data_IF_726289204202
#
_entry.id   IF_726289204202
#
_cell.length_a   1.000
_cell.length_b   1.000
_cell.length_c   1.000
_cell.angle_alpha   90.00
_cell.angle_beta   90.00
_cell.angle_gamma   90.00
#
_symmetry.space_group_name_H-M   'P 1'
#
loop_
_entity.id
_entity.type
_entity.pdbx_description
1 polymer ?
#
# COMPACT_ATOMS: atom_id res chain seq x y z
N UNK A 1 22.29 -3.94 -65.66
CA UNK A 1 21.89 -4.14 -63.68
C UNK A 1 20.92 -3.29 -63.88
N UNK A 2 20.15 -3.42 -62.48
CA UNK A 2 19.22 -3.22 -62.22
C UNK A 2 19.21 -1.72 -61.20
N UNK A 3 18.51 -1.01 -61.86
CA UNK A 3 18.51 0.88 -60.80
C UNK A 3 17.53 -0.23 -59.79
N UNK A 4 17.96 0.67 -58.37
CA UNK A 4 16.86 0.97 -57.05
C UNK A 4 16.84 2.00 -57.12
N UNK A 5 15.16 2.33 -56.80
CA UNK A 5 14.39 3.47 -56.70
C UNK A 5 14.55 3.36 -55.06
N UNK A 6 15.02 4.62 -54.74
CA UNK A 6 14.83 4.75 -52.90
C UNK A 6 13.82 5.18 -53.00
N UNK A 7 12.22 4.78 -52.05
CA UNK A 7 11.38 5.52 -51.16
C UNK A 7 11.80 5.58 -50.30
N UNK A 8 11.68 6.79 -50.08
CA UNK A 8 11.75 7.75 -48.75
C UNK A 8 10.67 7.31 -48.16
N UNK A 9 9.68 6.53 -47.29
CA UNK A 9 8.71 6.92 -46.65
C UNK A 9 8.69 7.89 -45.83
N UNK A 10 8.43 9.53 -46.00
CA UNK A 10 8.23 10.42 -44.92
C UNK A 10 6.54 10.62 -44.34
N UNK A 11 6.44 9.30 -43.46
CA UNK A 11 5.34 9.00 -42.69
C UNK A 11 5.21 11.03 -41.85
N UNK A 12 4.24 11.82 -42.37
CA UNK A 12 3.90 13.14 -41.48
C UNK A 12 3.54 12.84 -40.18
N UNK A 13 4.30 13.06 -39.44
CA UNK A 13 3.23 13.96 -38.11
C UNK A 13 1.52 14.14 -38.44
N UNK A 14 1.02 13.75 -37.36
CA UNK A 14 -0.35 14.57 -37.44
C UNK A 14 -1.42 13.69 -37.22
N UNK A 15 -1.80 13.19 -36.19
CA UNK A 15 -2.96 13.43 -35.20
C UNK A 15 -3.56 12.95 -33.74
N UNK A 16 -3.09 13.57 -33.03
CA UNK A 16 -3.02 13.27 -31.51
C UNK A 16 -4.17 14.54 -31.40
N UNK A 17 -5.23 13.85 -31.17
CA UNK A 17 -6.41 15.06 -30.83
C UNK A 17 -7.21 14.25 -30.04
N UNK A 18 -7.09 13.61 -29.67
CA UNK A 18 -8.20 13.02 -28.34
C UNK A 18 -7.54 11.87 -27.74
N UNK A 19 -6.54 11.80 -27.01
CA UNK A 19 -5.84 11.02 -25.93
C UNK A 19 -6.08 12.28 -24.57
N UNK A 20 -6.88 12.60 -24.54
CA UNK A 20 -7.28 13.75 -23.42
C UNK A 20 -7.67 13.27 -22.01
N UNK A 21 -7.10 11.89 -21.88
CA UNK A 21 -7.77 11.08 -20.45
C UNK A 21 -6.57 10.93 -20.16
N UNK A 22 -5.84 11.52 -18.86
CA UNK A 22 -5.09 11.39 -17.43
C UNK A 22 -4.66 10.15 -17.57
N UNK A 23 -3.42 9.69 -18.14
CA UNK A 23 -2.90 8.69 -17.72
C UNK A 23 -1.96 9.01 -16.89
N UNK A 24 -2.62 8.90 -15.53
CA UNK A 24 -1.63 8.63 -14.06
C UNK A 24 -0.91 7.44 -14.41
N UNK A 25 0.17 8.00 -15.14
CA UNK A 25 1.57 6.69 -14.66
C UNK A 25 2.08 7.21 -13.89
N UNK A 26 1.86 6.92 -12.86
CA UNK A 26 2.16 7.08 -11.31
C UNK A 26 3.12 6.28 -11.30
N UNK A 27 3.68 5.42 -12.00
CA UNK A 27 5.22 4.83 -11.96
C UNK A 27 5.17 3.19 -11.36
N UNK A 28 4.02 2.84 -10.73
CA UNK A 28 3.20 1.98 -10.38
C UNK A 28 3.34 0.78 -10.97
N UNK A 29 3.40 -0.78 -11.20
CA UNK A 29 4.27 -1.51 -12.06
C UNK A 29 3.01 -2.61 -11.53
N UNK A 30 2.81 -3.26 -12.66
CA UNK A 30 1.66 -4.14 -12.58
C UNK A 30 1.90 -5.12 -10.81
N UNK A 31 3.62 -5.53 -10.54
CA UNK A 31 3.70 -6.10 -9.18
C UNK A 31 3.19 -5.21 -8.35
N UNK A 32 3.40 -3.82 -8.36
CA UNK A 32 3.36 -3.31 -7.22
C UNK A 32 1.74 -3.24 -6.88
N UNK A 33 1.16 -3.00 -7.95
CA UNK A 33 -0.61 -3.61 -7.53
C UNK A 33 -1.30 -4.54 -6.95
N UNK A 34 -0.22 -5.63 -7.63
CA UNK A 34 -0.74 -7.18 -6.96
C UNK A 34 -0.21 -6.77 -5.68
N UNK A 35 0.97 -6.54 -5.49
CA UNK A 35 1.51 -6.49 -3.73
C UNK A 35 -0.04 -5.69 -2.81
N UNK A 36 -0.07 -4.38 -3.31
CA UNK A 36 -1.02 -3.76 -2.41
C UNK A 36 -2.27 -4.38 -2.39
N UNK A 37 -2.68 -4.80 -3.44
CA UNK A 37 -3.94 -5.76 -3.40
C UNK A 37 -3.66 -6.89 -2.57
N UNK A 38 -2.72 -7.58 -2.47
CA UNK A 38 -2.49 -8.97 -1.67
C UNK A 38 -2.34 -8.30 -0.19
N UNK A 39 -1.71 -6.92 0.32
CA UNK A 39 -1.83 -6.53 1.60
C UNK A 39 -2.62 -5.89 2.08
N UNK A 40 -4.21 -5.17 1.23
CA UNK A 40 -5.63 -4.84 1.32
C UNK A 40 -5.79 -6.05 1.43
N UNK A 41 -6.24 -7.18 0.95
CA UNK A 41 -6.65 -8.65 1.12
C UNK A 41 -6.56 -8.94 2.40
N UNK A 42 -4.89 -9.16 2.34
CA UNK A 42 -4.58 -10.34 3.72
C UNK A 42 -5.09 -9.16 5.08
N UNK A 43 -4.81 -7.78 5.28
CA UNK A 43 -5.31 -6.81 6.41
C UNK A 43 -6.92 -6.95 6.33
N UNK A 44 -7.81 -7.07 5.25
CA UNK A 44 -9.32 -7.44 5.41
C UNK A 44 -9.57 -8.88 6.06
N UNK A 45 -9.07 -9.98 5.76
CA UNK A 45 -8.99 -11.15 6.34
C UNK A 45 -8.39 -11.64 7.74
N UNK A 46 -7.43 -10.80 8.34
CA UNK A 46 -7.03 -10.47 9.23
C UNK A 46 -8.26 -10.15 10.17
N UNK A 47 -8.38 -8.77 9.56
CA UNK A 47 -9.81 -8.23 10.68
C UNK A 47 -11.40 -8.51 11.14
N UNK A 48 -11.36 -9.73 9.89
CA UNK A 48 -12.45 -10.51 9.61
C UNK A 48 -12.57 -12.07 10.65
N UNK A 49 -11.55 -12.32 10.57
CA UNK A 49 -10.81 -13.55 11.56
C UNK A 49 -10.83 -12.92 12.83
N UNK A 50 -10.14 -11.81 13.16
CA UNK A 50 -10.62 -11.49 14.91
C UNK A 50 -12.18 -11.15 14.48
N UNK A 51 -13.23 -10.71 14.09
CA UNK A 51 -14.30 -10.20 14.25
C UNK A 51 -14.84 -12.11 14.38
N UNK A 52 -14.27 -12.73 13.78
CA UNK A 52 -14.88 -14.29 13.66
C UNK A 52 -14.86 -14.93 14.81
N UNK A 53 -13.40 -15.11 15.33
CA UNK A 53 -12.95 -15.74 16.21
C UNK A 53 -12.96 -15.09 17.52
N UNK A 54 -13.54 -14.19 17.65
CA UNK A 54 -14.39 -13.01 18.91
C UNK A 54 -16.17 -13.59 19.10
N UNK A 55 -16.43 -13.44 17.74
CA UNK A 55 -17.82 -13.84 18.12
C UNK A 55 -18.31 -15.38 18.19
N UNK A 56 -17.03 -16.10 17.89
CA UNK A 56 -17.42 -17.87 18.20
C UNK A 56 -17.16 -17.79 19.82
N UNK A 57 -16.13 -16.90 19.64
CA UNK A 57 -15.59 -17.26 21.67
C UNK A 57 -16.85 -16.69 22.34
N UNK A 58 -17.95 -15.81 22.17
CA UNK A 58 -18.84 -14.99 22.95
C UNK A 58 -19.61 -16.31 22.89
N UNK A 59 -20.16 -17.03 22.33
CA UNK A 59 -21.14 -18.12 21.80
C UNK A 59 -21.96 -17.71 20.98
N UNK A 60 -22.02 -16.50 19.74
CA UNK A 60 -21.95 -16.37 18.92
C UNK A 60 -22.32 -17.19 17.50
N UNK A 61 -23.25 -17.72 16.77
CA UNK A 61 -22.92 -18.53 15.36
C UNK A 61 -21.63 -18.02 14.16
N UNK A 62 -21.48 -19.05 13.56
CA UNK A 62 -20.23 -18.35 12.34
C UNK A 62 -21.06 -17.62 11.16
N UNK A 63 -20.91 -16.63 11.20
CA UNK A 63 -21.86 -15.98 10.05
C UNK A 63 -20.86 -14.75 9.55
N UNK A 64 -20.92 -14.65 8.37
CA UNK A 64 -20.20 -13.77 7.02
C UNK A 64 -20.67 -12.40 7.99
N UNK A 65 -21.64 -12.08 7.77
CA UNK A 65 -22.46 -10.95 7.95
C UNK A 65 -22.32 -10.32 9.11
N UNK A 66 -22.39 -11.31 10.27
CA UNK A 66 -21.83 -10.92 11.84
C UNK A 66 -20.13 -10.78 12.14
N UNK A 67 -19.78 -11.34 11.11
CA UNK A 67 -18.66 -10.90 11.32
C UNK A 67 -17.95 -9.21 10.86
N UNK A 68 -18.81 -9.24 9.68
CA UNK A 68 -18.27 -7.94 9.03
C UNK A 68 -19.89 -6.67 10.05
N UNK A 69 -20.36 -6.78 10.56
CA UNK A 69 -21.00 -5.98 11.59
C UNK A 69 -20.14 -5.65 12.68
N UNK A 70 -19.04 -6.94 12.66
CA UNK A 70 -18.38 -6.50 14.05
C UNK A 70 -16.80 -5.57 13.33
N UNK A 71 -16.52 -6.17 12.38
CA UNK A 71 -15.28 -6.22 11.87
C UNK A 71 -15.42 -4.38 11.12
N UNK A 72 -16.05 -4.01 10.21
CA UNK A 72 -16.25 -2.52 9.45
C UNK A 72 -15.65 -1.54 10.34
N UNK A 73 -16.06 -1.22 12.08
CA UNK A 73 -15.30 -0.33 12.46
C UNK A 73 -13.66 -0.12 12.44
N UNK A 74 -13.43 -1.17 12.63
CA UNK A 74 -11.80 -1.40 12.58
C UNK A 74 -11.36 -1.11 11.66
N UNK A 75 -12.30 -2.27 10.22
CA UNK A 75 -11.80 -1.87 8.94
C UNK A 75 -11.75 -0.48 8.10
N UNK A 76 -12.59 0.42 8.78
CA UNK A 76 -12.63 2.18 8.81
C UNK A 76 -11.69 2.46 9.28
N UNK A 77 -11.09 2.14 10.51
CA UNK A 77 -10.07 2.75 11.44
C UNK A 77 -8.78 2.37 10.92
N UNK A 78 -8.44 1.03 10.33
CA UNK A 78 -7.72 0.59 9.89
C UNK A 78 -7.11 1.17 8.37
N UNK A 79 -7.78 0.89 7.38
CA UNK A 79 -7.63 1.59 6.28
C UNK A 79 -7.59 2.94 6.26
N UNK A 80 -8.48 3.63 7.20
CA UNK A 80 -8.31 5.22 7.09
C UNK A 80 -6.50 5.49 7.38
N UNK A 81 -6.25 4.82 8.72
CA UNK A 81 -5.12 5.25 9.43
C UNK A 81 -3.91 4.48 8.46
N UNK A 82 -4.05 3.52 7.31
CA UNK A 82 -2.84 3.31 6.26
C UNK A 82 -2.83 4.26 5.31
N UNK A 83 -3.66 4.47 4.54
CA UNK A 83 -3.77 5.70 3.71
C UNK A 83 -3.63 7.13 4.12
N UNK A 84 -3.49 7.67 5.16
CA UNK A 84 -2.66 8.47 6.05
C UNK A 84 -1.21 8.32 6.36
N UNK A 85 -1.19 7.52 6.74
CA UNK A 85 0.06 7.23 7.64
C UNK A 85 0.97 5.97 6.41
N UNK A 86 1.27 5.89 5.54
CA UNK A 86 1.62 5.45 4.40
C UNK A 86 1.90 3.53 4.50
N UNK A 87 0.88 3.46 4.84
CA UNK A 87 0.58 1.78 5.11
C UNK A 87 0.66 1.18 3.97
N UNK A 88 0.23 1.29 2.45
CA UNK A 88 0.75 1.22 1.66
C UNK A 88 1.86 1.41 0.91
N UNK A 89 2.46 2.46 0.92
CA UNK A 89 3.47 2.98 0.39
C UNK A 89 4.50 1.79 -0.24
N UNK A 90 5.42 1.82 -1.38
CA UNK A 90 6.76 1.66 -0.92
C UNK A 90 7.70 0.70 -0.50
N UNK A 91 7.64 1.55 0.10
CA UNK A 91 8.23 1.29 1.93
C UNK A 91 7.82 0.38 2.74
N UNK A 92 6.20 0.29 2.86
CA UNK A 92 5.43 -0.69 3.24
C UNK A 92 4.91 -2.11 2.86
N UNK A 93 5.52 -1.82 1.11
CA UNK A 93 5.50 -3.46 0.42
C UNK A 93 5.97 -4.53 0.76
N UNK A 94 7.27 -3.85 1.56
CA UNK A 94 8.30 -5.23 1.30
C UNK A 94 9.56 -5.05 1.05
N UNK A 95 10.36 -5.89 1.74
CA UNK A 95 11.75 -5.05 1.53
C UNK A 95 12.86 -6.04 2.92
N UNK A 96 12.09 -4.85 3.65
CA UNK A 96 12.68 -5.23 5.24
C UNK A 96 11.53 -5.80 6.16
N UNK A 97 11.60 -7.24 6.76
CA UNK A 97 10.63 -7.41 7.98
C UNK A 97 10.39 -6.25 8.90
N UNK A 98 11.41 -5.60 9.64
CA UNK A 98 11.60 -4.33 10.32
C UNK A 98 10.82 -3.50 9.71
N UNK A 99 10.87 -3.09 8.49
CA UNK A 99 10.25 -1.98 7.93
C UNK A 99 8.60 -2.26 7.94
N UNK A 100 8.18 -3.45 7.50
CA UNK A 100 7.29 -3.87 7.70
C UNK A 100 6.33 -3.88 8.89
N UNK A 101 6.92 -4.46 9.69
CA UNK A 101 6.24 -4.65 11.03
C UNK A 101 5.88 -3.34 11.68
N UNK A 102 7.03 -2.28 11.61
CA UNK A 102 7.36 -0.65 11.88
C UNK A 102 5.72 -0.22 11.36
N UNK A 103 5.75 -0.13 10.36
CA UNK A 103 4.61 0.27 9.25
C UNK A 103 3.72 -0.02 9.97
N UNK A 104 3.46 -1.15 10.40
CA UNK A 104 2.14 -1.96 9.99
C UNK A 104 1.46 -1.36 11.70
N UNK A 105 2.85 -1.68 12.54
CA UNK A 105 2.37 -0.76 14.13
C UNK A 105 1.72 0.37 14.17
N UNK A 106 2.99 1.18 13.27
CA UNK A 106 2.10 2.30 13.37
C UNK A 106 0.66 2.79 12.99
N UNK A 107 0.53 2.17 11.89
CA UNK A 107 -0.79 1.97 11.13
C UNK A 107 -1.87 1.80 12.37
N UNK A 108 -1.49 0.35 13.27
CA UNK A 108 -2.10 -0.03 13.84
C UNK A 108 -2.90 0.91 15.26
N UNK A 109 -1.60 1.24 15.63
CA UNK A 109 -1.52 2.20 16.69
C UNK A 109 -2.27 3.48 16.70
N UNK A 110 -2.92 4.04 15.11
CA UNK A 110 -3.79 4.58 15.09
C UNK A 110 -5.00 4.53 14.87
N UNK A 111 -5.33 3.41 14.14
CA UNK A 111 -6.19 2.76 13.52
C UNK A 111 -7.51 2.29 13.73
N UNK A 112 -6.73 1.23 14.90
CA UNK A 112 -7.65 0.32 15.81
C UNK A 112 -7.81 0.96 16.90
N UNK A 113 -7.51 2.19 17.91
CA UNK A 113 -8.18 3.00 18.67
C UNK A 113 -8.98 3.94 17.90
N UNK A 114 -9.16 4.52 16.87
CA UNK A 114 -10.08 4.85 15.83
C UNK A 114 -11.08 4.14 15.38
N UNK A 115 -10.78 2.54 15.41
CA UNK A 115 -11.87 1.49 15.21
C UNK A 115 -12.85 1.40 16.20
N UNK A 116 -12.61 1.67 17.46
CA UNK A 116 -13.10 1.71 18.87
C UNK A 116 -13.66 2.72 18.71
N UNK A 117 -13.50 4.10 18.71
CA UNK A 117 -14.45 5.45 18.25
C UNK A 117 -14.97 5.07 17.47
N UNK A 118 -15.24 4.65 16.45
CA UNK A 118 -16.15 4.59 15.10
C UNK A 118 -16.90 3.64 15.78
N UNK A 119 -16.62 2.62 16.29
CA UNK A 119 -17.95 1.86 16.97
C UNK A 119 -18.92 1.99 17.97
N UNK A 120 -18.00 3.04 19.19
CA UNK A 120 -18.50 3.20 19.47
C UNK A 120 -19.84 4.62 19.64
N UNK A 121 -19.14 5.36 18.43
CA UNK A 121 -20.18 6.06 18.14
C UNK A 121 -21.25 5.49 17.36
N UNK A 122 -21.07 4.23 16.61
CA UNK A 122 -22.14 3.84 16.04
C UNK A 122 -23.07 2.84 16.89
N UNK A 123 -22.63 2.29 17.74
CA UNK A 123 -23.40 1.60 18.87
C UNK A 123 -23.91 2.57 20.33
N UNK A 124 -23.93 4.17 20.49
CA UNK A 124 -23.83 5.07 21.45
C UNK A 124 -23.19 4.53 22.89
N UNK A 125 -22.58 3.88 22.83
CA UNK A 125 -21.39 3.65 23.97
C UNK A 125 -20.16 3.27 23.82
N UNK A 126 -19.02 3.56 24.61
CA UNK A 126 -17.70 2.65 24.89
C UNK A 126 -17.47 1.18 25.43
N UNK A 127 -17.28 0.67 24.30
CA UNK A 127 -17.23 -1.05 24.89
C UNK A 127 -16.34 -1.16 25.97
N UNK A 128 -16.28 -2.36 26.56
CA UNK A 128 -15.93 -2.82 28.41
C UNK A 128 -14.26 -2.76 27.85
N UNK A 129 -13.34 -2.12 29.10
CA UNK A 129 -12.08 -2.18 29.00
C UNK A 129 -11.26 -3.32 28.39
N UNK A 130 -12.24 -4.85 29.02
CA UNK A 130 -11.31 -5.81 28.67
C UNK A 130 -11.60 -6.02 27.15
N UNK A 131 -12.46 -6.11 26.44
CA UNK A 131 -12.86 -6.08 25.33
C UNK A 131 -11.53 -5.07 24.17
N UNK A 132 -11.60 -3.68 24.70
CA UNK A 132 -10.58 -3.27 24.47
C UNK A 132 -8.92 -3.36 24.23
N UNK A 133 -8.61 -4.11 25.72
CA UNK A 133 -7.05 -4.60 25.49
C UNK A 133 -7.28 -5.74 24.95
N UNK A 134 -8.30 -6.60 24.61
CA UNK A 134 -8.51 -8.04 23.93
C UNK A 134 -7.72 -7.89 22.09
N UNK A 135 -9.10 -6.72 21.95
CA UNK A 135 -9.01 -6.42 20.37
C UNK A 135 -7.83 -5.47 19.87
N UNK A 136 -7.35 -5.02 21.14
CA UNK A 136 -5.81 -4.15 20.47
C UNK A 136 -4.97 -5.31 20.35
N UNK A 137 -4.32 -6.53 21.30
CA UNK A 137 -3.81 -6.93 21.01
C UNK A 137 -3.87 -8.13 19.99
N UNK A 138 -5.01 -8.91 19.97
CA UNK A 138 -5.40 -9.70 18.62
C UNK A 138 -5.12 -9.35 17.50
N UNK A 139 -5.72 -7.77 17.34
CA UNK A 139 -5.09 -6.85 15.97
C UNK A 139 -4.00 -6.92 15.84
N UNK A 140 -3.34 -6.34 16.81
CA UNK A 140 -1.99 -6.49 16.35
C UNK A 140 -1.34 -7.46 16.17
N UNK A 141 -1.50 -8.24 16.79
CA UNK A 141 -0.98 -9.89 16.38
C UNK A 141 -1.50 -9.82 15.04
N UNK A 142 -2.52 -10.24 14.84
CA UNK A 142 -2.81 -10.36 12.74
C UNK A 142 -2.70 -9.63 12.61
N UNK A 143 -2.63 -8.18 12.66
CA UNK A 143 -2.24 -7.17 11.56
C UNK A 143 -0.63 -7.32 10.72
N UNK A 144 -0.01 -6.53 12.39
CA UNK A 144 1.48 -7.30 12.29
C UNK A 144 1.91 -8.39 11.97
N UNK A 145 1.51 -9.26 12.45
CA UNK A 145 2.04 -10.88 12.07
C UNK A 145 1.88 -10.83 10.74
N UNK A 146 0.78 -10.81 10.67
CA UNK A 146 0.43 -10.99 8.58
C UNK A 146 1.66 -10.37 7.84
N UNK A 147 2.09 -9.23 8.42
CA UNK A 147 2.27 -8.31 7.43
C UNK A 147 4.32 -8.45 7.21
N UNK A 148 4.38 -9.17 8.58
CA UNK A 148 6.01 -9.18 9.04
C UNK A 148 6.40 -10.74 8.00
N UNK A 149 5.00 -11.63 8.31
CA UNK A 149 5.10 -12.96 7.43
C UNK A 149 5.36 -12.93 6.17
N UNK A 150 4.56 -12.26 5.56
CA UNK A 150 4.78 -11.51 4.14
C UNK A 150 5.93 -11.37 3.53
N UNK A 151 6.25 -10.63 4.22
CA UNK A 151 7.62 -9.45 4.29
C UNK A 151 8.49 -10.33 4.27
N UNK A 152 8.61 -11.15 5.33
CA UNK A 152 9.79 -12.64 5.51
C UNK A 152 9.69 -13.63 4.06
N UNK A 153 8.76 -13.57 4.36
CA UNK A 153 8.05 -14.72 2.65
C UNK A 153 8.89 -14.23 1.52
N UNK A 154 8.76 -12.72 0.83
CA UNK A 154 9.34 -12.35 -0.20
C UNK A 154 10.70 -11.96 0.11
N UNK A 155 11.37 -12.21 -0.82
CA UNK A 155 13.16 -11.54 -0.92
C UNK A 155 13.23 -9.97 -0.72
N UNK A 156 14.38 -9.58 0.49
CA UNK A 156 14.66 -8.26 0.20
C UNK A 156 15.31 -7.94 -1.00
N UNK A 157 15.05 -6.94 -1.46
CA UNK A 157 15.72 -6.10 -2.57
C UNK A 157 16.75 -5.41 -2.08
N UNK A 158 17.80 -6.57 -2.18
CA UNK A 158 19.47 -5.69 -1.57
C UNK A 158 19.49 -4.22 -2.35
N UNK A 159 20.11 -3.46 -1.04
CA UNK A 159 20.55 -2.55 -1.88
C UNK A 159 21.65 -2.68 -2.81
N UNK A 160 21.96 -1.59 -3.89
CA UNK A 160 22.99 -2.24 -4.83
C UNK A 160 24.60 -1.60 -3.96
N UNK A 161 25.06 -2.87 -3.62
CA UNK A 161 26.23 -2.48 -2.76
C UNK A 161 27.60 -2.11 -3.52
N UNK A 162 27.64 -2.28 -4.62
CA UNK A 162 28.38 -1.50 -6.00
C UNK A 162 28.32 -0.48 -6.19
N UNK A 163 29.12 0.70 -6.84
CA UNK A 163 28.77 1.88 -7.22
C UNK A 163 28.03 1.66 -8.43
N UNK A 164 28.70 0.89 -9.48
CA UNK A 164 27.89 0.23 -10.38
C UNK A 164 26.71 0.14 -10.72
N UNK A 165 26.04 -0.62 -9.68
CA UNK A 165 24.93 -1.17 -9.59
C UNK A 165 23.85 0.05 -8.75
N UNK A 166 24.45 1.23 -7.87
CA UNK A 166 23.67 2.31 -7.80
C UNK A 166 23.18 3.36 -8.79
N UNK A 167 24.69 3.39 -10.09
CA UNK A 167 24.47 4.37 -11.26
C UNK A 167 23.43 3.65 -11.91
N UNK A 168 23.11 1.81 -12.19
CA UNK A 168 22.39 1.29 -13.07
C UNK A 168 20.74 1.51 -11.92
N UNK A 169 21.09 1.42 -11.08
CA UNK A 169 19.32 1.63 -10.17
C UNK A 169 19.14 3.07 -9.97
N UNK A 170 20.08 4.04 -10.03
CA UNK A 170 19.60 5.63 -10.34
C UNK A 170 19.45 5.93 -12.08
N UNK A 171 20.10 5.27 -13.14
CA UNK A 171 19.68 5.32 -14.10
C UNK A 171 17.82 4.85 -14.72
N UNK A 172 17.68 4.06 -13.36
CA UNK A 172 16.16 3.20 -14.19
C UNK A 172 15.46 4.00 -13.07
N UNK A 173 15.54 4.85 -12.19
CA UNK A 173 14.55 5.95 -11.61
C UNK A 173 14.87 7.16 -11.95
N UNK A 174 15.52 7.84 -13.33
CA UNK A 174 15.35 8.77 -13.89
C UNK A 174 13.74 8.91 -14.97
N UNK A 175 12.80 8.46 -14.45
CA UNK A 175 11.02 8.80 -14.82
C UNK A 175 10.59 9.97 -14.28
N UNK A 176 11.62 10.35 -12.93
CA UNK A 176 10.29 11.97 -12.04
C UNK A 176 10.12 12.71 -12.87
N UNK A 177 9.50 13.18 -13.34
CA UNK A 177 9.55 15.15 -13.58
C UNK A 177 9.28 15.78 -12.41
N UNK A 178 8.95 15.68 -11.23
CA UNK A 178 9.86 16.30 -10.26
C UNK A 178 11.40 16.93 -9.64
N UNK A 179 12.26 15.63 -10.31
CA UNK A 179 13.85 16.18 -9.96
C UNK A 179 13.99 17.10 -11.28
N UNK A 180 13.61 17.06 -12.44
CA UNK A 180 13.97 17.79 -13.44
C UNK A 180 13.26 19.06 -13.27
N UNK A 181 12.29 18.84 -12.74
CA UNK A 181 12.04 20.39 -12.41
C UNK A 181 12.78 20.63 -11.10
N UNK A 182 13.38 20.43 -9.78
CA UNK A 182 14.69 20.26 -9.46
C UNK A 182 15.84 21.25 -9.80
N UNK A 183 15.64 20.34 -11.32
CA UNK A 183 17.24 20.94 -11.61
C UNK A 183 17.63 22.05 -12.81
N UNK A 184 16.32 22.19 -13.37
CA UNK A 184 15.49 23.31 -14.14
C UNK A 184 15.73 24.66 -12.88
N UNK A 185 15.50 24.34 -11.68
CA UNK A 185 15.56 25.29 -10.59
C UNK A 185 17.03 25.60 -9.64
N UNK A 186 17.52 24.70 -9.95
CA UNK A 186 19.21 25.00 -9.58
C UNK A 186 19.79 25.83 -10.45
N UNK A 187 19.30 25.76 -11.79
CA UNK A 187 20.12 26.48 -12.89
C UNK A 187 19.72 27.83 -13.22
N UNK A 188 18.50 28.21 -12.47
CA UNK A 188 18.15 29.34 -12.60
C UNK A 188 18.50 30.01 -11.34
N UNK A 189 18.89 29.54 -9.98
CA UNK A 189 19.34 29.98 -8.75
C UNK A 189 20.57 30.24 -8.88
N UNK A 190 21.41 30.26 -9.65
CA UNK A 190 22.88 30.31 -9.78
C UNK A 190 23.34 31.04 -11.13
N UNK A 191 22.45 32.42 -11.20
CA UNK A 191 22.51 33.07 -12.03
C UNK A 191 21.92 34.24 -11.13
#
# INVERSE_FOLDING_TARGET
MPWYAQIKRVEQRGDSRFSGVVSLDRGETPDDLSRVALLVGGDAVALLLFATIGRVSHGEGFSLLGALSTAWPFMLGWFGAAALLGGYSKAAQGGSTGAAAGTAAKCWAAGIPAGHLVRAAARGYFPDPSFIAVSMAATGVFLVGWRTALAAATPEVKEPETPLEQLRARGNRKGNILEMFQMLSSLVKRW
#
